data_IF_490836813042
#
_entry.id   IF_490836813042
#
_cell.length_a   1.000
_cell.length_b   1.000
_cell.length_c   1.000
_cell.angle_alpha   90.00
_cell.angle_beta   90.00
_cell.angle_gamma   90.00
#
_symmetry.space_group_name_H-M   'P 1'
#
loop_
_entity.id
_entity.type
_entity.pdbx_description
1 polymer ?
#
# COMPACT_ATOMS: atom_id res chain seq x y z
N UNK A 1 23.43 -11.96 16.55
CA UNK A 1 24.14 -11.43 15.67
C UNK A 1 24.06 -10.69 14.09
N UNK A 2 24.32 -9.81 13.59
CA UNK A 2 23.66 -9.22 12.52
C UNK A 2 24.14 -10.30 11.20
N UNK A 3 23.37 -10.81 10.74
CA UNK A 3 23.54 -12.14 9.39
C UNK A 3 23.56 -11.11 7.94
N UNK A 4 24.93 -11.16 7.41
CA UNK A 4 25.07 -10.29 6.20
C UNK A 4 24.79 -10.83 5.02
N UNK A 5 23.49 -11.58 4.98
CA UNK A 5 23.13 -12.67 4.14
C UNK A 5 22.45 -12.01 3.01
N UNK A 6 22.06 -11.73 1.77
CA UNK A 6 21.81 -10.97 0.92
C UNK A 6 20.44 -11.81 1.26
N UNK A 7 19.32 -11.21 1.43
CA UNK A 7 17.33 -11.37 1.17
C UNK A 7 16.50 -11.10 0.42
N UNK A 8 15.75 -11.48 -0.50
CA UNK A 8 14.70 -10.99 -0.65
C UNK A 8 13.27 -10.76 0.01
N UNK A 9 12.87 -9.74 0.46
CA UNK A 9 12.47 -9.07 0.68
C UNK A 9 10.93 -8.31 0.07
N UNK A 10 10.04 -8.19 0.34
CA UNK A 10 8.92 -7.48 0.27
C UNK A 10 9.15 -5.95 0.82
N UNK A 11 9.32 -5.82 1.87
CA UNK A 11 9.28 -4.83 2.36
C UNK A 11 10.71 -4.41 3.30
N UNK A 12 11.11 -3.38 3.54
CA UNK A 12 12.41 -3.15 4.61
C UNK A 12 11.62 -1.73 5.36
N UNK A 13 12.22 -1.51 6.60
CA UNK A 13 11.89 -0.15 7.28
C UNK A 13 13.14 0.25 7.32
N UNK A 14 13.08 1.93 7.32
CA UNK A 14 14.82 2.36 7.32
C UNK A 14 15.27 2.28 8.87
N UNK A 15 14.38 1.71 9.74
CA UNK A 15 14.99 2.38 11.35
C UNK A 15 15.67 0.35 11.15
N UNK A 16 16.98 0.60 12.10
CA UNK A 16 17.59 -0.52 12.26
C UNK A 16 17.11 -1.09 13.72
N UNK A 17 16.61 -2.62 13.15
CA UNK A 17 15.88 -3.08 14.36
C UNK A 17 17.44 -3.44 15.36
N UNK A 18 16.90 -3.61 16.66
CA UNK A 18 17.82 -4.30 17.68
C UNK A 18 18.52 -5.37 17.54
N UNK A 19 17.17 -6.37 16.62
CA UNK A 19 17.14 -8.01 16.57
C UNK A 19 16.99 -8.50 15.34
N UNK A 20 17.00 -9.47 14.48
CA UNK A 20 16.97 -9.69 13.11
C UNK A 20 17.90 -9.73 12.01
N UNK A 21 17.01 -9.24 10.70
CA UNK A 21 17.94 -9.23 9.19
C UNK A 21 18.47 -7.51 9.48
N UNK A 22 19.79 -7.55 9.13
CA UNK A 22 19.58 -6.15 8.81
C UNK A 22 19.01 -5.22 7.50
N UNK A 23 18.20 -4.06 7.34
CA UNK A 23 17.60 -3.50 6.40
C UNK A 23 18.13 -3.61 4.94
N UNK A 24 19.70 -3.63 5.46
CA UNK A 24 20.93 -3.33 3.99
C UNK A 24 21.11 -4.42 3.09
N UNK A 25 20.56 -5.75 3.76
CA UNK A 25 20.48 -7.31 3.76
C UNK A 25 19.35 -7.54 2.79
N UNK A 26 18.18 -6.41 2.66
CA UNK A 26 17.18 -6.53 2.25
C UNK A 26 17.27 -6.20 0.77
N UNK A 27 17.01 -7.31 0.00
CA UNK A 27 17.10 -6.82 -1.52
C UNK A 27 15.10 -6.47 -1.84
N UNK A 28 14.72 -5.46 -2.14
CA UNK A 28 13.27 -5.54 -2.55
C UNK A 28 13.23 -5.84 -3.76
N UNK A 29 12.02 -6.90 -3.78
CA UNK A 29 10.86 -7.49 -5.00
C UNK A 29 9.79 -6.83 -4.41
N UNK A 30 8.89 -7.55 -5.88
CA UNK A 30 7.68 -7.21 -5.89
C UNK A 30 6.98 -7.95 -5.19
N UNK A 31 5.88 -7.35 -4.21
CA UNK A 31 4.97 -8.32 -3.16
C UNK A 31 4.36 -9.74 -4.37
N UNK A 32 4.00 -10.68 -3.77
CA UNK A 32 3.06 -11.97 -4.91
C UNK A 32 1.58 -10.94 -4.73
N UNK A 33 0.67 -9.85 -4.19
CA UNK A 33 -0.19 -9.04 -4.62
C UNK A 33 0.02 -8.29 -5.45
N UNK A 34 0.91 -8.49 -6.36
CA UNK A 34 0.44 -7.90 -7.61
C UNK A 34 0.88 -9.16 -9.15
N UNK A 35 0.79 -10.28 -8.30
CA UNK A 35 0.72 -11.94 -9.67
C UNK A 35 -0.17 -12.75 -9.13
N UNK A 36 -0.10 -13.10 -7.91
CA UNK A 36 -0.97 -14.45 -7.49
C UNK A 36 -1.83 -14.36 -6.56
N UNK A 37 -2.02 -13.61 -6.18
CA UNK A 37 -2.93 -13.20 -4.89
C UNK A 37 -3.78 -11.96 -5.04
N UNK A 38 -5.36 -13.12 -5.49
CA UNK A 38 -6.17 -12.31 -5.62
C UNK A 38 -6.96 -11.96 -3.99
N UNK A 39 -6.70 -10.86 -4.15
CA UNK A 39 -6.66 -10.40 -2.72
C UNK A 39 -8.08 -10.32 -2.59
N UNK A 40 -8.96 -10.96 -1.42
CA UNK A 40 -10.20 -11.22 -1.13
C UNK A 40 -11.34 -10.42 -1.28
N UNK A 41 -12.23 -10.20 -2.41
CA UNK A 41 -13.17 -9.01 -2.87
C UNK A 41 -12.33 -7.50 -3.02
N UNK A 42 -11.02 -7.55 -3.33
CA UNK A 42 -10.47 -6.59 -4.34
C UNK A 42 -9.87 -7.23 -5.72
N UNK A 43 -9.88 -8.08 -5.63
CA UNK A 43 -9.16 -9.05 -7.28
C UNK A 43 -7.80 -8.98 -7.76
N UNK A 44 -7.68 -9.65 -8.44
CA UNK A 44 -6.52 -9.41 -9.18
C UNK A 44 -5.96 -8.21 -9.44
N UNK A 45 -4.40 -7.75 -9.16
CA UNK A 45 -3.80 -6.07 -9.90
C UNK A 45 -3.91 -6.30 -11.16
N UNK A 46 -3.96 -6.65 -11.96
CA UNK A 46 -4.29 -6.07 -13.32
C UNK A 46 -5.51 -6.16 -13.74
N UNK A 47 -6.58 -6.41 -13.11
CA UNK A 47 -7.70 -6.31 -13.23
C UNK A 47 -8.55 -4.62 -12.73
N UNK A 48 -7.21 -4.75 -11.69
CA UNK A 48 -8.05 -3.02 -10.70
C UNK A 48 -6.70 -2.62 -11.30
N UNK A 49 -5.69 -2.44 -11.58
CA UNK A 49 -5.34 -1.23 -12.34
C UNK A 49 -5.65 -0.63 -13.60
N UNK A 50 -6.04 -1.71 -14.45
CA UNK A 50 -7.00 -1.32 -15.73
C UNK A 50 -8.54 -0.78 -15.75
N UNK A 51 -8.94 -1.05 -14.60
CA UNK A 51 -10.72 -0.82 -14.03
C UNK A 51 -10.57 0.08 -13.39
N UNK A 52 -9.61 0.91 -11.78
CA UNK A 52 -10.05 1.13 -11.06
C UNK A 52 -9.94 3.13 -11.43
N UNK A 53 -8.59 3.14 -12.35
CA UNK A 53 -8.55 4.37 -12.61
C UNK A 53 -10.05 4.79 -13.66
N UNK A 54 -10.33 4.40 -14.67
CA UNK A 54 -11.65 4.26 -15.02
C UNK A 54 -13.12 4.55 -14.30
N UNK A 55 -13.20 3.85 -13.32
CA UNK A 55 -14.33 4.14 -12.05
C UNK A 55 -14.03 5.62 -11.45
N UNK A 56 -12.85 5.89 -11.03
CA UNK A 56 -12.65 7.11 -10.58
C UNK A 56 -12.72 8.08 -11.15
N UNK A 57 -12.18 8.12 -12.46
CA UNK A 57 -12.79 9.24 -13.62
C UNK A 57 -14.13 9.49 -13.96
N UNK A 58 -15.12 8.64 -14.03
CA UNK A 58 -16.46 8.94 -14.44
C UNK A 58 -17.29 9.90 -12.99
N UNK A 59 -15.97 9.95 -11.71
CA UNK A 59 -16.88 10.82 -10.50
C UNK A 59 -15.90 12.17 -11.21
N UNK A 60 -16.88 12.72 -11.04
CA UNK A 60 -16.32 14.83 -11.50
C UNK A 60 -15.31 14.71 -10.26
N UNK A 61 -14.59 15.57 -10.26
CA UNK A 61 -13.94 16.08 -8.91
C UNK A 61 -14.37 16.68 -7.82
N UNK A 62 -15.54 17.65 -8.61
CA UNK A 62 -16.25 18.67 -7.69
C UNK A 62 -16.94 17.49 -6.89
N UNK A 63 -17.68 16.55 -7.43
CA UNK A 63 -19.28 15.67 -6.83
C UNK A 63 -18.00 14.49 -5.81
N UNK A 64 -16.77 14.32 -5.31
CA UNK A 64 -15.89 13.86 -4.65
C UNK A 64 -17.01 13.97 -2.92
N UNK A 65 -16.83 13.61 -2.45
CA UNK A 65 -16.78 13.86 -0.87
C UNK A 65 -15.90 14.51 -0.24
N UNK A 66 -15.84 15.65 0.23
CA UNK A 66 -15.34 16.60 1.00
C UNK A 66 -14.45 15.70 2.17
N UNK A 67 -14.35 14.65 2.40
CA UNK A 67 -14.16 13.86 3.51
C UNK A 67 -12.24 13.51 3.43
N UNK A 68 -12.10 13.63 4.62
CA UNK A 68 -10.33 12.76 4.65
C UNK A 68 -11.19 11.00 5.02
N UNK A 69 -10.72 10.12 4.23
CA UNK A 69 -11.86 8.70 4.39
C UNK A 69 -10.42 7.55 4.71
N UNK A 70 -10.94 6.68 5.22
CA UNK A 70 -10.07 5.70 6.05
C UNK A 70 -10.79 4.32 6.29
N UNK A 71 -10.65 3.35 6.37
CA UNK A 71 -10.87 1.96 6.42
C UNK A 71 -10.05 1.09 6.71
N UNK A 72 -9.65 0.47 7.67
CA UNK A 72 -8.75 -0.68 7.90
C UNK A 72 -9.15 -1.30 9.26
N UNK A 73 -8.37 -2.36 9.63
CA UNK A 73 -8.40 -3.97 10.72
C UNK A 73 -7.42 -2.93 11.63
N UNK A 74 -7.70 -3.55 12.95
CA UNK A 74 -6.48 -2.59 14.36
C UNK A 74 -5.70 -3.92 13.93
N UNK A 75 -4.70 -3.27 12.95
CA UNK A 75 -3.30 -3.88 12.84
C UNK A 75 -1.82 -2.98 12.99
N UNK A 76 -1.12 -3.47 13.99
CA UNK A 76 -0.02 -2.69 13.91
C UNK A 76 -0.46 -1.98 14.70
N UNK A 77 0.59 -0.37 15.00
CA UNK A 77 0.16 0.59 15.66
C UNK A 77 -0.86 1.85 14.96
N UNK A 78 -2.12 1.61 14.38
CA UNK A 78 -3.25 2.27 14.09
C UNK A 78 -4.14 2.98 15.31
N UNK A 79 -3.56 2.93 16.66
CA UNK A 79 -4.63 3.76 17.62
C UNK A 79 -5.00 4.49 17.79
N UNK A 80 -4.25 5.39 17.12
CA UNK A 80 -3.97 7.16 17.04
C UNK A 80 -5.20 7.47 16.24
N UNK A 81 -5.77 6.67 14.72
CA UNK A 81 -6.87 6.67 13.99
C UNK A 81 -7.96 6.97 15.27
N UNK A 82 -8.09 6.11 16.22
CA UNK A 82 -9.07 6.61 16.99
C UNK A 82 -9.44 7.55 18.15
N UNK A 83 -8.13 8.31 18.23
CA UNK A 83 -8.26 9.91 18.66
C UNK A 83 -8.45 10.87 17.93
N UNK A 84 -8.14 10.54 16.43
CA UNK A 84 -8.16 11.81 15.08
C UNK A 84 -9.41 11.33 14.82
N UNK A 85 -10.30 10.67 14.56
CA UNK A 85 -11.27 10.05 13.71
C UNK A 85 -11.97 9.44 14.31
N UNK A 86 -11.99 8.10 14.85
CA UNK A 86 -13.36 7.42 14.93
C UNK A 86 -14.32 7.74 16.31
N UNK A 87 -13.31 8.54 17.27
CA UNK A 87 -14.31 9.01 17.98
C UNK A 87 -14.70 10.52 18.23
N UNK A 88 -14.39 11.41 17.18
CA UNK A 88 -14.25 12.57 17.19
C UNK A 88 -15.90 12.97 15.95
N UNK A 89 -16.80 13.80 16.66
CA UNK A 89 -17.58 13.97 15.31
C UNK A 89 -17.24 15.00 15.09
N UNK A 90 -15.90 14.97 13.75
CA UNK A 90 -15.36 15.48 13.08
C UNK A 90 -16.19 15.50 11.58
N UNK A 91 -17.18 16.54 11.37
CA UNK A 91 -17.63 16.22 9.96
C UNK A 91 -16.72 16.00 8.46
N UNK A 92 -15.50 16.70 8.69
CA UNK A 92 -14.49 16.45 7.77
C UNK A 92 -13.52 15.02 7.48
N UNK A 93 -13.87 14.08 8.51
CA UNK A 93 -13.51 13.01 8.44
C UNK A 93 -14.45 11.63 8.22
N UNK A 94 -13.70 10.79 7.81
CA UNK A 94 -14.45 9.28 7.78
C UNK A 94 -13.59 8.24 7.77
N UNK A 95 -13.15 7.89 9.18
CA UNK A 95 -12.00 7.14 9.56
C UNK A 95 -12.97 6.23 10.75
N UNK A 96 -12.94 5.16 10.15
CA UNK A 96 -13.54 4.07 11.44
C UNK A 96 -12.47 2.60 11.13
N UNK A 97 -12.41 1.74 12.17
CA UNK A 97 -11.82 0.76 12.00
C UNK A 97 -12.99 -0.27 11.23
N UNK A 98 -12.75 -1.37 10.59
CA UNK A 98 -13.37 -2.52 10.40
C UNK A 98 -13.15 -3.37 11.44
N UNK A 99 -14.77 -4.18 11.89
CA UNK A 99 -14.73 -5.14 12.86
C UNK A 99 -15.21 -6.38 11.96
N UNK A 100 -14.39 -8.16 12.07
CA UNK A 100 -14.57 -9.08 11.21
C UNK A 100 -15.80 -9.63 12.47
N UNK A 101 -17.02 -9.65 11.83
CA UNK A 101 -17.96 -10.39 12.35
C UNK A 101 -17.70 -11.84 12.31
N UNK A 102 -17.55 -12.46 13.64
CA UNK A 102 -16.53 -14.04 13.62
C UNK A 102 -18.26 -14.75 14.20
N UNK A 103 -18.20 -15.14 12.87
CA UNK A 103 -19.37 -15.87 12.26
C UNK A 103 -19.83 -17.14 10.58
N UNK A 104 -19.13 -17.95 11.06
CA UNK A 104 -18.86 -19.46 9.63
C UNK A 104 -18.12 -18.89 8.89
N UNK A 105 -17.73 -19.95 8.09
CA UNK A 105 -17.10 -20.09 6.84
C UNK A 105 -16.96 -19.10 5.64
N UNK A 106 -17.70 -17.72 5.58
CA UNK A 106 -17.64 -16.49 5.45
C UNK A 106 -17.72 -15.31 6.12
N UNK A 107 -16.44 -15.18 6.67
CA UNK A 107 -16.15 -13.63 6.84
C UNK A 107 -17.00 -12.77 6.54
N UNK A 108 -18.18 -12.08 7.61
CA UNK A 108 -18.91 -10.92 6.86
C UNK A 108 -18.53 -10.04 7.47
N UNK A 109 -18.02 -9.05 6.77
CA UNK A 109 -17.39 -7.93 7.25
C UNK A 109 -18.56 -6.85 7.99
N UNK A 110 -17.78 -6.18 8.41
CA UNK A 110 -18.60 -5.13 9.53
C UNK A 110 -19.96 -4.01 8.33
N UNK A 111 -20.51 -3.50 8.73
CA UNK A 111 -21.30 -2.97 7.87
C UNK A 111 -20.94 -1.43 7.23
N UNK A 112 -19.88 -1.36 7.83
CA UNK A 112 -19.02 -0.04 7.32
C UNK A 112 -17.44 -0.65 6.72
N UNK A 113 -17.51 -1.62 6.34
CA UNK A 113 -16.32 -1.89 5.19
C UNK A 113 -16.65 -1.22 4.03
N UNK A 114 -15.82 -0.86 3.54
CA UNK A 114 -16.03 -0.39 1.74
C UNK A 114 -14.76 -0.78 1.02
N UNK A 115 -15.15 -1.02 -0.14
CA UNK A 115 -14.47 -1.70 -1.24
C UNK A 115 -13.61 -0.55 -2.29
N UNK A 116 -12.20 -0.70 -2.93
CA UNK A 116 -11.28 -0.18 -2.92
C UNK A 116 -12.11 0.75 -4.37
N UNK A 117 -12.98 0.57 -4.91
CA UNK A 117 -13.89 1.58 -5.92
C UNK A 117 -14.64 2.59 -5.14
N UNK A 118 -15.20 2.20 -3.48
CA UNK A 118 -15.96 3.19 -2.85
C UNK A 118 -14.99 4.42 -2.50
N UNK A 119 -13.58 4.23 -1.99
CA UNK A 119 -12.30 5.02 -1.82
C UNK A 119 -12.53 6.37 -2.81
N UNK A 120 -12.41 5.88 -4.49
CA UNK A 120 -12.31 6.51 -4.91
C UNK A 120 -13.43 7.75 -5.07
N UNK A 121 -14.47 7.51 -4.21
CA UNK A 121 -15.57 8.84 -4.36
C UNK A 121 -15.37 10.05 -2.94
N UNK A 122 -14.21 9.28 -2.62
CA UNK A 122 -13.92 10.74 -1.37
C UNK A 122 -12.69 11.68 -2.44
N UNK A 123 -12.69 12.54 -1.69
CA UNK A 123 -11.50 13.91 -2.05
C UNK A 123 -10.07 13.35 -1.71
N UNK A 124 -10.13 13.01 -0.01
CA UNK A 124 -8.83 12.68 0.62
C UNK A 124 -8.82 11.49 0.91
N UNK A 125 -7.70 10.87 0.54
CA UNK A 125 -7.40 9.31 1.41
C UNK A 125 -6.40 9.22 2.01
N UNK A 126 -6.67 8.21 3.74
CA UNK A 126 -5.89 7.74 4.65
C UNK A 126 -5.11 6.90 4.30
N UNK A 127 -3.77 6.56 4.09
CA UNK A 127 -2.65 5.16 4.27
C UNK A 127 -2.04 5.07 5.43
N UNK A 128 -2.11 4.44 6.25
CA UNK A 128 -0.97 4.33 7.24
C UNK A 128 -0.92 2.20 6.87
N UNK A 129 0.67 2.18 7.28
CA UNK A 129 1.02 0.98 7.30
C UNK A 129 0.37 0.38 8.46
N UNK A 130 0.72 -1.49 8.68
CA UNK A 130 0.34 -2.18 9.72
C UNK A 130 1.73 -2.98 10.74
N UNK A 131 1.36 -3.87 10.69
CA UNK A 131 2.64 -4.32 11.60
C UNK A 131 3.88 -4.44 11.01
N UNK A 132 3.62 -3.76 9.44
CA UNK A 132 5.02 -3.79 8.40
C UNK A 132 4.19 -2.72 6.81
N UNK A 133 4.74 -2.61 6.29
CA UNK A 133 4.00 -2.09 5.23
C UNK A 133 2.73 -2.45 4.76
N UNK A 134 1.81 -1.56 4.38
CA UNK A 134 0.33 -1.75 3.87
C UNK A 134 0.11 -1.93 2.01
N UNK A 135 0.10 -3.22 1.60
CA UNK A 135 -0.44 -3.03 -0.22
C UNK A 135 -1.20 -1.79 -0.22
N UNK A 136 -2.01 -1.20 0.41
CA UNK A 136 -3.27 -0.69 -0.05
C UNK A 136 -3.35 0.79 -0.40
N UNK A 137 -1.40 1.05 -0.82
CA UNK A 137 -0.93 2.15 -0.96
C UNK A 137 -1.73 2.75 -2.18
N UNK A 138 -0.85 1.51 -3.40
CA UNK A 138 -1.33 1.48 -4.50
C UNK A 138 -1.96 1.69 -5.06
N UNK A 139 -3.21 1.30 -4.21
CA UNK A 139 -4.51 1.34 -4.78
C UNK A 139 -4.88 2.55 -4.83
N UNK A 140 -5.04 3.66 -3.33
CA UNK A 140 -5.56 4.50 -3.16
C UNK A 140 -5.23 5.52 -4.20
N UNK A 141 -3.73 5.22 -4.65
CA UNK A 141 -3.28 6.51 -5.38
C UNK A 141 -3.87 6.34 -7.00
N UNK A 142 -4.94 5.07 -7.30
CA UNK A 142 -5.12 5.11 -8.98
C UNK A 142 -6.41 5.61 -8.79
N UNK A 143 -7.25 5.86 -7.50
CA UNK A 143 -8.51 7.08 -7.70
C UNK A 143 -8.26 8.14 -7.90
N UNK A 144 -6.54 9.23 -7.91
CA UNK A 144 -6.58 10.35 -7.98
C UNK A 144 -6.91 11.19 -7.03
N UNK A 145 -7.43 10.70 -5.95
CA UNK A 145 -7.24 11.21 -4.89
C UNK A 145 -5.92 11.44 -4.38
N UNK A 146 -5.50 12.35 -3.38
CA UNK A 146 -4.01 12.81 -3.01
C UNK A 146 -4.14 12.12 -1.90
N UNK A 147 -3.22 11.33 -1.63
CA UNK A 147 -2.82 10.35 -0.33
C UNK A 147 -2.27 11.19 0.68
N UNK A 148 -2.75 10.99 1.95
CA UNK A 148 -2.60 11.09 3.21
C UNK A 148 -1.26 10.21 4.08
N UNK A 149 -0.14 10.01 3.48
CA UNK A 149 0.35 9.41 3.87
C UNK A 149 1.33 8.92 5.72
N UNK A 150 0.42 8.35 6.70
CA UNK A 150 0.95 8.54 8.23
C UNK A 150 1.81 8.00 7.87
N UNK A 151 3.51 7.73 8.02
CA UNK A 151 4.66 7.58 7.61
C UNK A 151 5.59 6.97 8.63
N UNK A 152 5.07 6.71 9.80
CA UNK A 152 5.65 6.91 10.98
C UNK A 152 6.75 6.06 11.19
N UNK A 153 6.73 4.50 10.62
CA UNK A 153 7.55 3.46 10.44
C UNK A 153 8.72 3.40 9.51
N UNK A 154 8.49 4.47 8.71
CA UNK A 154 9.11 4.19 7.44
C UNK A 154 9.41 2.94 6.47
N UNK A 155 8.34 2.37 6.77
CA UNK A 155 8.28 1.04 5.86
C UNK A 155 8.61 1.35 4.19
N UNK A 156 9.53 0.60 3.62
CA UNK A 156 9.29 0.89 1.77
C UNK A 156 8.84 -0.80 1.35
N UNK A 157 8.74 -0.36 0.09
CA UNK A 157 8.35 -1.27 -1.20
C UNK A 157 9.46 -0.87 -2.00
N UNK A 158 9.73 -1.59 -3.22
CA UNK A 158 10.79 -1.53 -3.82
C UNK A 158 10.73 0.14 -4.70
N UNK A 159 9.36 0.44 -4.85
CA UNK A 159 9.06 1.39 -5.37
C UNK A 159 8.62 2.92 -4.39
N UNK A 160 8.78 2.43 -3.49
CA UNK A 160 8.47 3.83 -2.62
C UNK A 160 9.65 5.28 -2.52
N UNK A 161 10.55 4.75 -2.98
CA UNK A 161 11.74 6.16 -3.49
C UNK A 161 11.10 6.93 -4.34
N UNK A 162 10.02 6.62 -5.25
CA UNK A 162 9.78 7.63 -5.95
C UNK A 162 8.37 8.15 -5.24
N UNK A 163 8.04 7.88 -4.08
CA UNK A 163 7.14 8.99 -3.43
C UNK A 163 7.66 10.40 -3.16
N UNK A 164 7.07 11.55 -3.28
CA UNK A 164 7.24 12.99 -3.13
C UNK A 164 6.07 13.77 -2.71
N UNK A 165 6.37 14.65 -1.24
CA UNK A 165 5.81 15.18 -0.57
C UNK A 165 5.56 16.21 -1.12
N UNK A 166 3.97 16.42 -1.24
CA UNK A 166 3.76 17.81 -2.20
C UNK A 166 3.46 17.96 -3.44
N UNK A 167 3.88 16.70 -4.18
CA UNK A 167 3.92 16.52 -5.19
C UNK A 167 2.77 15.37 -6.26
N UNK A 168 3.17 14.17 -4.99
CA UNK A 168 2.34 13.09 -5.62
C UNK A 168 1.83 12.12 -4.30
N UNK A 169 2.44 12.25 -3.41
CA UNK A 169 1.49 12.30 -1.63
C UNK A 169 1.88 13.42 -1.28
N UNK A 170 0.78 13.36 0.09
CA UNK A 170 1.10 14.05 1.19
C UNK A 170 2.02 12.88 2.40
N UNK A 171 2.74 13.80 3.39
CA UNK A 171 3.30 12.37 4.08
C UNK A 171 2.35 13.26 5.39
N UNK A 172 2.60 12.66 6.48
CA UNK A 172 2.31 13.08 8.05
C UNK A 172 3.02 12.10 9.09
N UNK A 173 4.36 12.91 9.51
CA UNK A 173 4.99 12.06 11.03
C UNK A 173 4.50 12.30 12.00
N UNK A 174 3.88 13.30 12.26
CA UNK A 174 3.68 13.43 13.89
C UNK A 174 2.66 13.13 14.42
N UNK A 175 3.07 11.40 14.60
CA UNK A 175 1.68 10.77 14.83
C UNK A 175 0.89 11.07 16.20
N UNK A 176 -0.22 10.81 16.37
CA UNK A 176 -1.05 10.86 17.24
C UNK A 176 -1.53 12.98 17.44
N UNK A 177 -0.53 13.87 16.44
CA UNK A 177 -0.53 14.86 16.73
C UNK A 177 -1.68 15.34 15.85
N UNK A 178 -2.66 15.43 16.52
CA UNK A 178 -4.69 15.88 16.18
C UNK A 178 -4.65 17.59 15.48
N UNK A 179 -4.03 18.26 16.36
CA UNK A 179 -3.47 19.89 15.23
C UNK A 179 -3.01 19.89 14.20
N UNK A 180 -1.86 18.96 14.15
CA UNK A 180 -0.47 19.32 12.95
C UNK A 180 -1.47 18.44 11.99
N UNK A 181 -2.25 17.62 12.41
CA UNK A 181 -3.19 16.38 11.05
C UNK A 181 -4.35 17.12 11.07
N UNK A 182 -4.99 18.05 11.34
CA UNK A 182 -6.23 18.75 11.06
C UNK A 182 -5.65 19.93 10.20
N UNK A 183 -4.24 20.90 10.92
CA UNK A 183 -3.95 22.05 9.69
C UNK A 183 -3.55 21.32 8.87
N UNK A 184 -3.06 20.14 8.56
CA UNK A 184 -2.65 19.59 7.00
C UNK A 184 -4.15 18.75 6.00
N UNK A 185 -4.80 18.78 6.55
CA UNK A 185 -6.39 18.47 6.42
C UNK A 185 -6.92 19.88 5.64
N UNK A 186 -6.63 20.66 6.47
CA UNK A 186 -7.26 21.49 6.40
C UNK A 186 -6.82 22.62 5.00
N UNK A 187 -5.40 22.76 4.93
CA UNK A 187 -4.62 23.40 3.97
C UNK A 187 -5.19 22.80 2.92
N UNK A 188 -4.86 21.35 2.73
CA UNK A 188 -5.28 20.47 1.06
C UNK A 188 -6.67 20.89 0.86
N UNK A 189 -7.92 21.14 2.45
CA UNK A 189 -8.95 21.41 2.04
C UNK A 189 -9.26 22.64 1.16
N UNK A 190 -8.59 23.53 1.51
CA UNK A 190 -8.49 25.29 1.13
C UNK A 190 -8.13 25.09 -0.68
N UNK A 191 -6.98 24.55 -0.76
CA UNK A 191 -6.36 24.19 -2.09
C UNK A 191 -6.66 23.22 -2.90
N UNK A 192 -7.93 23.36 -3.57
CA UNK A 192 -8.71 22.34 -4.18
C UNK A 192 -7.66 22.00 -5.61
N UNK A 193 -6.87 22.97 -5.98
CA UNK A 193 -6.14 23.00 -7.06
C UNK A 193 -4.85 22.16 -6.94
N UNK A 194 -4.42 22.13 -5.66
CA UNK A 194 -2.69 21.80 -5.20
C UNK A 194 -3.33 20.26 -4.89
N UNK A 195 -5.12 19.89 -4.31
CA UNK A 195 -5.50 18.63 -4.05
C UNK A 195 -5.38 17.97 -5.46
N UNK A 196 -5.68 17.90 -6.61
CA UNK A 196 -6.02 17.68 -7.95
C UNK A 196 -5.00 17.37 -8.05
N UNK A 197 -3.99 18.42 -8.43
CA UNK A 197 -2.32 18.41 -9.01
C UNK A 197 -2.14 17.21 -7.94
N UNK A 198 -1.64 16.82 -6.75
CA UNK A 198 -0.94 15.85 -6.06
C UNK A 198 -1.92 14.50 -6.26
N UNK A 199 -2.74 13.86 -6.66
CA UNK A 199 -3.47 13.36 -6.53
C UNK A 199 -3.39 12.59 -8.33
N UNK A 200 -3.28 13.60 -9.32
CA UNK A 200 -3.26 13.25 -10.67
C UNK A 200 -1.50 13.11 -10.49
N UNK A 201 -0.70 13.16 -9.96
CA UNK A 201 0.53 12.21 -9.92
C UNK A 201 0.95 11.72 -9.37
N UNK A 202 -0.14 11.72 -8.47
CA UNK A 202 -0.23 10.29 -7.52
C UNK A 202 -0.25 8.71 -8.40
N UNK A 203 -1.52 9.37 -8.92
CA UNK A 203 -2.15 8.40 -10.22
C UNK A 203 -1.13 8.02 -11.07
N UNK A 204 -0.68 9.11 -11.71
CA UNK A 204 0.40 8.84 -12.70
C UNK A 204 1.65 8.29 -12.59
N UNK A 205 2.41 8.33 -11.46
CA UNK A 205 2.69 7.57 -10.93
C UNK A 205 2.79 6.07 -10.68
N UNK A 206 1.81 5.29 -10.52
CA UNK A 206 1.40 4.61 -10.36
C UNK A 206 1.16 3.91 -11.61
N UNK A 207 0.40 4.47 -12.60
CA UNK A 207 -0.10 4.30 -14.35
C UNK A 207 1.42 3.58 -14.77
N UNK A 208 2.30 4.44 -14.65
CA UNK A 208 3.68 4.70 -15.00
C UNK A 208 4.34 3.40 -14.74
N UNK A 209 4.63 3.13 -13.53
CA UNK A 209 5.79 2.79 -12.66
C UNK A 209 5.24 0.81 -12.18
N UNK A 210 3.76 0.65 -11.88
CA UNK A 210 3.18 -0.23 -11.71
C UNK A 210 2.27 -1.23 -12.07
N UNK A 211 2.07 -1.17 -13.59
CA UNK A 211 1.76 -1.67 -14.42
C UNK A 211 2.44 -3.42 -14.34
N UNK A 212 1.60 -4.66 -14.70
CA UNK A 212 2.04 -5.82 -14.71
C UNK A 212 3.41 -6.03 -15.42
N UNK A 213 3.65 -5.74 -16.72
CA UNK A 213 4.99 -5.47 -17.13
C UNK A 213 5.90 -4.68 -16.49
N UNK A 214 6.16 -3.74 -16.08
CA UNK A 214 6.42 -2.43 -15.52
C UNK A 214 7.22 -3.73 -14.45
N UNK A 215 5.89 -4.12 -13.15
CA UNK A 215 6.44 -5.31 -11.90
C UNK A 215 7.38 -6.57 -12.51
N UNK A 216 6.14 -6.87 -13.60
CA UNK A 216 7.55 -8.28 -14.07
C UNK A 216 9.16 -7.39 -14.76
N UNK A 217 9.04 -7.01 -15.35
CA UNK A 217 10.77 -6.35 -15.97
C UNK A 217 11.54 -5.61 -14.62
N UNK A 218 10.94 -4.96 -13.17
CA UNK A 218 12.09 -4.28 -12.37
C UNK A 218 12.11 -6.21 -11.40
N UNK A 219 11.44 -7.04 -11.18
CA UNK A 219 11.89 -8.34 -11.05
C UNK A 219 12.46 -9.01 -11.29
N UNK A 220 12.64 -9.10 -13.14
CA UNK A 220 13.56 -9.62 -14.18
C UNK A 220 14.65 -8.89 -13.79
N UNK A 221 14.96 -7.47 -13.63
CA UNK A 221 16.29 -7.04 -13.69
C UNK A 221 16.87 -7.51 -12.20
N UNK A 222 16.13 -7.01 -11.06
CA UNK A 222 16.75 -7.81 -9.74
C UNK A 222 17.17 -9.11 -9.88
N UNK A 223 16.44 -9.90 -10.71
CA UNK A 223 17.42 -11.48 -10.74
C UNK A 223 18.68 -12.13 -11.27
N UNK A 224 18.27 -10.38 -12.44
CA UNK A 224 19.68 -10.73 -13.72
C UNK A 224 21.23 -9.92 -12.60
N UNK A 225 20.72 -8.34 -11.98
CA UNK A 225 22.00 -8.08 -11.27
C UNK A 225 22.16 -8.76 -9.90
N UNK A 226 21.43 -9.47 -9.56
CA UNK A 226 21.84 -10.32 -8.10
C UNK A 226 22.74 -11.45 -8.92
N UNK A 227 22.20 -12.32 -10.06
CA UNK A 227 23.14 -13.47 -10.51
C UNK A 227 24.47 -12.96 -11.16
N UNK A 228 24.89 -11.63 -11.22
CA UNK A 228 26.15 -11.14 -11.42
C UNK A 228 26.95 -11.62 -10.05
N UNK A 229 26.46 -11.37 -8.65
CA UNK A 229 26.93 -11.28 -7.87
C UNK A 229 27.77 -13.20 -7.39
N UNK A 230 27.10 -13.78 -7.84
CA UNK A 230 27.69 -15.16 -7.98
C UNK A 230 29.02 -15.38 -8.03
N UNK A 231 29.83 -15.94 -7.09
CA UNK A 231 31.47 -16.20 -6.68
C UNK A 231 31.37 -17.86 -7.73
N UNK A 232 30.21 -18.52 -8.06
CA UNK A 232 30.00 -19.70 -7.82
C UNK A 232 28.99 -19.91 -8.95
N UNK A 233 29.03 -21.46 -9.56
CA UNK A 233 27.82 -21.93 -9.90
C UNK A 233 26.78 -22.52 -9.42
N UNK A 234 25.55 -22.20 -9.23
CA UNK A 234 24.19 -23.00 -8.89
C UNK A 234 24.17 -24.17 -9.24
N UNK A 235 23.99 -25.11 -7.94
CA UNK A 235 23.96 -26.77 -8.49
C UNK A 235 22.49 -27.04 -7.18
N UNK A 236 21.70 -27.57 -8.49
CA UNK A 236 20.31 -28.11 -8.05
C UNK A 236 20.77 -29.04 -6.52
N UNK A 237 19.88 -28.52 -5.38
CA UNK A 237 19.69 -29.12 -4.14
C UNK A 237 18.96 -30.59 -3.92
N UNK A 238 19.60 -31.80 -3.41
CA UNK A 238 19.04 -33.08 -3.84
C UNK A 238 17.47 -33.09 -3.31
N UNK A 239 17.19 -32.19 -2.66
CA UNK A 239 15.57 -32.37 -2.19
C UNK A 239 14.72 -31.22 -2.73
N UNK A 240 15.55 -30.12 -3.85
CA UNK A 240 15.08 -29.69 -4.41
C UNK A 240 13.55 -30.09 -5.47
N UNK A 241 12.38 -29.64 -5.49
CA UNK A 241 11.47 -29.98 -6.44
C UNK A 241 11.08 -28.69 -7.35
N UNK A 242 10.38 -28.92 -8.55
CA UNK A 242 10.11 -28.26 -9.52
C UNK A 242 8.70 -27.38 -8.83
N UNK A 243 8.65 -26.25 -9.31
CA UNK A 243 7.80 -25.26 -9.14
C UNK A 243 6.63 -26.19 -9.38
N UNK A 244 6.84 -26.26 -10.96
CA UNK A 244 5.39 -26.72 -11.30
C UNK A 244 4.66 -28.18 -11.02
N UNK A 245 5.55 -29.07 -10.58
CA UNK A 245 5.28 -30.19 -9.82
C UNK A 245 4.80 -30.08 -8.23
N UNK A 246 5.51 -28.99 -7.74
CA UNK A 246 4.40 -28.82 -6.17
C UNK A 246 2.91 -28.17 -6.60
N UNK A 247 2.82 -27.30 -7.99
CA UNK A 247 1.76 -26.94 -7.59
C UNK A 247 0.78 -28.08 -8.58
N UNK A 248 1.09 -28.46 -9.45
CA UNK A 248 0.28 -30.00 -9.96
C UNK A 248 -0.09 -30.62 -8.49
N UNK A 249 0.43 -31.19 -7.30
CA UNK A 249 0.03 -32.07 -6.64
C UNK A 249 -0.96 -31.26 -5.52
N UNK A 250 -0.85 -30.06 -5.66
CA UNK A 250 -2.42 -29.61 -4.92
C UNK A 250 -3.73 -29.64 -5.68
N UNK A 251 -3.56 -29.78 -7.27
CA UNK A 251 -4.61 -30.00 -8.35
C UNK A 251 -5.60 -31.58 -8.11
N UNK A 252 -5.06 -32.05 -7.13
CA UNK A 252 -6.04 -33.44 -7.13
C UNK A 252 -6.93 -33.56 -5.94
#
# INVERSE_FOLDING_TARGET
MKHNVPVFGFTKTRHKPTWGLDPDGIILIPCFTFSIFTAPRIGKWRTIFETLPKIADKIKWENRVKKVMWRGARTGDRWWLTEIGERKNDSSLDIQFIDWKSGKINRHYSDNFKTVQQYCQYKYLLHQEGWSYSNRLKYLLLCGSPVIYANFYEWEEYWYHLLKHDYNILVFKDKGNEKLFKNLTHAIGYDDQKAKFIGTNGKALVEKYLSEQAVLCYFRNVLIEYEKLFTYKPVKHPNAMKIDEFLVGYSS
#
